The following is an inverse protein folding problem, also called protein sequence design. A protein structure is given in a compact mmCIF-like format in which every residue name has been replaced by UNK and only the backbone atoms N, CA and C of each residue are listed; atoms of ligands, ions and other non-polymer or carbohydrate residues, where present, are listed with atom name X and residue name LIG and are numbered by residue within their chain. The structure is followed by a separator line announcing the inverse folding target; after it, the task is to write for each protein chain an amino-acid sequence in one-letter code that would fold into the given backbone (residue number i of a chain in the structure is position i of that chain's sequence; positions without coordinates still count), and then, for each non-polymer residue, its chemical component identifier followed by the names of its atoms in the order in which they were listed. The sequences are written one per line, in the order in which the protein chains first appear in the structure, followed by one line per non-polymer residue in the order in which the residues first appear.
data_IF_390353157583
#
_entry.id   IF_390353157583
#
_cell.length_a   1.000
_cell.length_b   1.000
_cell.length_c   1.000
_cell.angle_alpha   90.00
_cell.angle_beta   90.00
_cell.angle_gamma   90.00
#
_symmetry.space_group_name_H-M   'P 1'
#
loop_
_entity.id
_entity.type
_entity.pdbx_description
1 polymer ?
#
# COMPACT_ATOMS: atom_id res chain seq x y z
N UNK A 1 -83.63 -47.80 -22.68
CA UNK A 1 -83.65 -46.97 -21.73
C UNK A 1 -81.43 -47.15 -21.74
N UNK A 2 -81.21 -47.89 -22.12
CA UNK A 2 -79.79 -48.62 -22.33
C UNK A 2 -78.64 -47.88 -23.49
N UNK A 3 -79.50 -47.75 -24.87
CA UNK A 3 -79.11 -47.23 -25.64
C UNK A 3 -78.74 -45.77 -26.04
N UNK A 4 -79.74 -44.69 -25.42
CA UNK A 4 -79.55 -43.83 -25.49
C UNK A 4 -78.50 -43.01 -24.27
N UNK A 5 -78.31 -43.63 -23.33
CA UNK A 5 -76.74 -43.56 -22.26
C UNK A 5 -76.06 -44.01 -22.80
N UNK A 6 -75.73 -45.18 -23.52
CA UNK A 6 -74.46 -45.62 -24.73
C UNK A 6 -74.03 -44.59 -25.80
N UNK A 7 -75.29 -44.22 -26.40
CA UNK A 7 -74.90 -43.04 -27.40
C UNK A 7 -74.05 -41.87 -26.53
N UNK A 8 -75.18 -41.10 -25.79
CA UNK A 8 -74.29 -40.18 -24.69
C UNK A 8 -73.12 -39.87 -24.42
N UNK A 9 -72.54 -41.45 -23.71
CA UNK A 9 -71.39 -41.74 -23.13
C UNK A 9 -70.25 -41.68 -24.48
N UNK A 10 -70.73 -42.43 -25.35
CA UNK A 10 -69.73 -42.49 -26.58
C UNK A 10 -69.64 -41.08 -27.06
N UNK A 11 -70.16 -40.30 -27.27
CA UNK A 11 -70.42 -38.65 -27.47
C UNK A 11 -69.12 -37.94 -26.40
N UNK A 12 -69.69 -38.42 -25.07
CA UNK A 12 -68.90 -37.68 -24.64
C UNK A 12 -67.44 -37.84 -23.96
N UNK A 13 -67.37 -39.51 -24.81
CA UNK A 13 -65.81 -39.65 -24.68
C UNK A 13 -64.94 -38.75 -25.88
N UNK A 14 -65.85 -38.96 -26.94
CA UNK A 14 -65.71 -38.48 -28.04
C UNK A 14 -65.13 -36.98 -27.56
N UNK A 15 -65.61 -36.25 -27.63
CA UNK A 15 -65.76 -34.99 -27.24
C UNK A 15 -64.28 -35.14 -25.91
N UNK A 16 -64.19 -35.95 -24.43
CA UNK A 16 -63.22 -35.83 -24.17
C UNK A 16 -61.71 -35.88 -25.43
N UNK A 17 -62.13 -37.10 -25.96
CA UNK A 17 -60.47 -37.20 -26.38
C UNK A 17 -59.97 -36.05 -27.47
N UNK A 18 -61.14 -35.32 -28.26
CA UNK A 18 -61.35 -34.13 -29.40
C UNK A 18 -60.58 -33.20 -27.91
N UNK A 19 -60.86 -32.62 -26.62
CA UNK A 19 -60.33 -32.06 -26.00
C UNK A 19 -59.13 -32.30 -25.66
N UNK A 20 -58.96 -33.66 -25.26
CA UNK A 20 -57.42 -33.98 -24.90
C UNK A 20 -56.23 -34.05 -25.99
N UNK A 21 -56.45 -33.88 -27.62
CA UNK A 21 -55.72 -34.00 -28.61
C UNK A 21 -55.87 -32.30 -28.90
N UNK A 22 -56.60 -31.91 -28.84
CA UNK A 22 -56.97 -29.86 -28.88
C UNK A 22 -55.45 -30.00 -27.87
N UNK A 23 -56.16 -30.10 -26.19
CA UNK A 23 -55.06 -29.90 -25.71
C UNK A 23 -53.32 -29.84 -25.65
N UNK A 24 -53.51 -31.23 -26.57
CA UNK A 24 -52.28 -31.87 -26.58
C UNK A 24 -51.68 -31.16 -28.00
N UNK A 25 -52.22 -30.70 -28.82
CA UNK A 25 -51.62 -30.00 -30.02
C UNK A 25 -51.25 -28.33 -29.17
N UNK A 26 -52.43 -27.87 -28.98
CA UNK A 26 -51.59 -26.54 -28.17
C UNK A 26 -51.07 -26.40 -27.41
N UNK A 27 -50.67 -27.41 -26.45
CA UNK A 27 -48.97 -27.67 -25.57
C UNK A 27 -47.88 -27.84 -26.49
N UNK A 28 -48.33 -28.73 -27.26
CA UNK A 28 -47.28 -28.70 -28.16
C UNK A 28 -47.14 -27.83 -29.28
N UNK A 29 -47.83 -27.09 -29.40
CA UNK A 29 -47.41 -25.90 -30.39
C UNK A 29 -46.65 -24.43 -29.75
N UNK A 30 -46.45 -24.97 -28.47
CA UNK A 30 -45.80 -23.88 -27.50
C UNK A 30 -44.87 -24.44 -26.43
N UNK A 31 -44.31 -25.81 -27.30
CA UNK A 31 -43.31 -26.39 -27.02
C UNK A 31 -41.84 -25.72 -26.25
N UNK A 32 -41.57 -24.83 -27.29
CA UNK A 32 -40.46 -23.72 -27.20
C UNK A 32 -40.62 -22.70 -27.24
N UNK A 33 -41.73 -21.90 -26.33
CA UNK A 33 -42.38 -20.59 -25.55
C UNK A 33 -42.22 -21.25 -24.22
N UNK A 34 -41.50 -20.43 -23.54
CA UNK A 34 -41.45 -19.72 -22.42
C UNK A 34 -42.32 -19.15 -21.43
N UNK A 35 -42.66 -19.83 -20.28
CA UNK A 35 -44.18 -18.84 -19.36
C UNK A 35 -43.91 -17.83 -19.26
N UNK A 36 -44.99 -16.99 -19.19
CA UNK A 36 -44.89 -15.64 -18.45
C UNK A 36 -44.18 -15.76 -17.41
N UNK A 37 -43.90 -14.33 -16.88
CA UNK A 37 -43.02 -14.21 -15.47
C UNK A 37 -41.86 -14.91 -15.41
N UNK A 38 -41.51 -15.74 -16.22
CA UNK A 38 -39.80 -16.61 -16.15
C UNK A 38 -38.87 -15.50 -16.64
N UNK A 39 -37.59 -15.34 -15.88
CA UNK A 39 -36.76 -14.50 -15.89
C UNK A 39 -34.99 -14.98 -15.29
N UNK A 40 -34.24 -14.57 -16.14
CA UNK A 40 -32.95 -14.90 -16.42
C UNK A 40 -31.94 -13.68 -16.27
N UNK A 41 -31.33 -13.87 -15.00
CA UNK A 41 -30.64 -12.84 -14.33
C UNK A 41 -31.17 -11.29 -14.50
N UNK A 42 -32.73 -11.03 -14.09
CA UNK A 42 -33.16 -9.73 -14.40
C UNK A 42 -33.56 -9.46 -15.67
N UNK A 43 -33.41 -10.68 -16.77
CA UNK A 43 -34.17 -10.25 -18.57
C UNK A 43 -35.58 -10.68 -18.16
N UNK A 44 -36.29 -9.94 -18.36
CA UNK A 44 -38.14 -10.94 -18.99
C UNK A 44 -37.66 -11.77 -20.07
N UNK A 45 -37.80 -13.09 -20.21
CA UNK A 45 -37.92 -14.20 -21.21
C UNK A 45 -39.33 -14.99 -21.35
N UNK A 46 -40.65 -14.42 -20.72
CA UNK A 46 -41.29 -14.89 -20.37
C UNK A 46 -42.47 -14.65 -22.19
N UNK A 47 -42.93 -15.67 -22.45
CA UNK A 47 -43.56 -15.64 -24.31
C UNK A 47 -42.25 -15.41 -25.06
N UNK A 48 -41.41 -15.74 -24.58
CA UNK A 48 -40.22 -15.53 -25.67
C UNK A 48 -39.90 -17.02 -26.04
N UNK A 49 -39.50 -17.35 -27.25
CA UNK A 49 -38.89 -18.73 -27.94
C UNK A 49 -37.47 -18.78 -27.49
N UNK A 50 -37.00 -20.04 -27.44
CA UNK A 50 -35.64 -20.45 -26.76
C UNK A 50 -34.54 -19.39 -27.48
N UNK A 51 -34.84 -19.56 -29.15
CA UNK A 51 -33.78 -18.50 -29.69
C UNK A 51 -34.18 -16.86 -29.16
N UNK A 52 -34.92 -16.12 -29.27
CA UNK A 52 -35.75 -15.10 -29.20
C UNK A 52 -35.29 -14.49 -27.68
N UNK A 53 -35.03 -15.76 -26.36
CA UNK A 53 -34.83 -15.95 -25.21
C UNK A 53 -33.32 -15.73 -24.97
N UNK A 54 -32.74 -16.56 -26.05
CA UNK A 54 -30.95 -16.58 -25.99
C UNK A 54 -30.30 -15.19 -26.73
N UNK A 55 -30.99 -14.54 -27.42
CA UNK A 55 -30.46 -13.45 -28.01
C UNK A 55 -30.98 -11.68 -27.31
N UNK A 56 -32.14 -12.09 -26.45
CA UNK A 56 -32.75 -11.38 -25.38
C UNK A 56 -31.37 -11.18 -24.07
N UNK A 57 -31.13 -12.74 -23.75
CA UNK A 57 -29.98 -12.45 -22.60
C UNK A 57 -28.91 -12.09 -22.95
N UNK A 58 -28.37 -12.48 -24.00
CA UNK A 58 -27.15 -12.39 -24.50
C UNK A 58 -27.20 -10.60 -24.90
N UNK A 59 -27.74 -9.88 -25.02
CA UNK A 59 -28.28 -8.67 -26.02
C UNK A 59 -27.89 -7.58 -23.98
N UNK A 60 -28.63 -8.23 -22.97
CA UNK A 60 -29.11 -7.59 -22.10
C UNK A 60 -28.18 -8.00 -20.79
N UNK A 61 -27.73 -9.30 -20.47
CA UNK A 61 -26.46 -9.70 -19.75
C UNK A 61 -25.39 -9.67 -20.31
N UNK A 62 -25.18 -10.27 -21.37
CA UNK A 62 -24.02 -10.82 -21.60
C UNK A 62 -22.76 -9.73 -22.69
N UNK A 63 -23.21 -9.32 -23.56
CA UNK A 63 -22.64 -8.15 -24.19
C UNK A 63 -22.21 -6.97 -23.33
N UNK A 64 -22.93 -6.35 -21.87
CA UNK A 64 -22.63 -5.54 -21.06
C UNK A 64 -21.39 -6.09 -20.65
N UNK A 65 -21.26 -7.25 -19.93
CA UNK A 65 -19.84 -8.01 -19.41
C UNK A 65 -18.90 -8.01 -20.38
N UNK A 66 -18.91 -7.71 -22.00
CA UNK A 66 -17.91 -7.53 -22.53
C UNK A 66 -17.33 -6.11 -22.52
N UNK A 67 -17.82 -5.20 -21.64
CA UNK A 67 -17.00 -3.80 -21.51
C UNK A 67 -16.19 -3.77 -20.74
N UNK A 68 -15.47 -3.27 -20.67
CA UNK A 68 -14.01 -2.95 -19.52
C UNK A 68 -14.58 -3.34 -17.57
N UNK A 69 -14.20 -3.50 -16.92
CA UNK A 69 -14.33 -2.97 -15.82
C UNK A 69 -13.26 -1.77 -15.33
N UNK A 70 -13.35 -0.67 -15.33
CA UNK A 70 -12.60 0.27 -14.69
C UNK A 70 -12.90 0.66 -13.07
N UNK A 71 -11.53 0.89 -12.35
CA UNK A 71 -10.90 1.20 -11.45
C UNK A 71 -10.45 2.88 -11.25
N UNK A 72 -11.20 3.18 -10.50
CA UNK A 72 -10.65 4.90 -10.67
C UNK A 72 -10.17 5.90 -9.54
N UNK A 73 -9.17 6.47 -9.59
CA UNK A 73 -8.39 7.15 -8.88
C UNK A 73 -7.99 8.51 -9.01
N UNK A 74 -8.87 9.40 -8.21
CA UNK A 74 -8.06 11.26 -8.96
C UNK A 74 -8.26 11.28 -10.22
N UNK A 75 -9.44 10.47 -11.06
CA UNK A 75 -9.35 10.72 -12.95
C UNK A 75 -8.01 9.54 -13.56
N UNK A 76 -7.69 8.97 -12.61
CA UNK A 76 -6.79 8.25 -13.43
C UNK A 76 -7.35 7.03 -13.57
N UNK A 77 -7.75 5.98 -14.80
CA UNK A 77 -8.69 5.07 -15.02
C UNK A 77 -7.99 3.86 -15.17
N UNK A 78 -7.62 2.70 -14.31
CA UNK A 78 -7.32 1.15 -14.52
C UNK A 78 -8.07 0.17 -14.71
N UNK A 79 -7.94 0.11 -16.10
CA UNK A 79 -8.80 -1.34 -17.09
C UNK A 79 -8.76 -2.37 -16.85
N UNK A 80 -9.52 -3.19 -16.33
CA UNK A 80 -9.63 -4.95 -16.60
C UNK A 80 -10.37 -4.98 -17.83
N UNK A 81 -9.79 -5.67 -18.74
CA UNK A 81 -10.87 -6.21 -19.95
C UNK A 81 -10.91 -7.48 -19.31
N UNK A 82 -11.92 -7.94 -20.61
CA UNK A 82 -13.43 -8.79 -20.32
C UNK A 82 -12.22 -10.36 -20.76
N UNK A 83 -11.43 -10.29 -21.27
CA UNK A 83 -10.39 -11.03 -22.21
C UNK A 83 -9.18 -11.73 -20.84
N UNK A 84 -9.03 -10.94 -20.37
CA UNK A 84 -8.10 -10.95 -19.13
C UNK A 84 -9.10 -12.11 -17.93
N UNK A 85 -10.31 -11.41 -17.83
CA UNK A 85 -11.27 -12.11 -16.67
C UNK A 85 -11.85 -13.25 -16.82
N UNK A 86 -11.39 -13.44 -18.16
CA UNK A 86 -12.00 -14.87 -19.02
C UNK A 86 -13.71 -15.31 -18.64
N UNK A 87 -14.12 -14.41 -18.59
CA UNK A 87 -15.77 -14.10 -18.80
C UNK A 87 -16.22 -14.96 -19.37
N UNK A 88 -17.17 -16.18 -18.64
CA UNK A 88 -17.88 -17.30 -19.63
C UNK A 88 -19.39 -16.46 -19.02
N UNK A 89 -20.50 -17.47 -19.78
CA UNK A 89 -21.87 -17.21 -19.61
C UNK A 89 -22.52 -18.74 -20.31
N UNK A 90 -23.23 -19.49 -19.28
CA UNK A 90 -23.57 -20.52 -20.52
C UNK A 90 -24.89 -19.82 -20.93
N UNK A 91 -25.77 -19.63 -21.40
CA UNK A 91 -26.82 -18.74 -21.78
C UNK A 91 -27.87 -19.95 -22.11
N UNK A 92 -27.08 -20.72 -22.86
CA UNK A 92 -27.75 -22.22 -23.44
C UNK A 92 -29.09 -22.78 -22.45
N UNK A 93 -27.73 -22.89 -21.29
CA UNK A 93 -28.51 -24.10 -20.09
C UNK A 93 -29.09 -23.15 -19.33
N UNK A 94 -28.97 -21.26 -19.08
CA UNK A 94 -29.82 -20.89 -18.61
C UNK A 94 -30.99 -21.33 -19.16
N UNK A 95 -31.49 -20.56 -20.69
CA UNK A 95 -32.24 -20.64 -21.18
C UNK A 95 -32.96 -21.85 -21.55
N UNK A 96 -32.42 -23.49 -21.90
CA UNK A 96 -32.90 -24.60 -21.43
C UNK A 96 -33.92 -24.70 -19.91
N UNK A 97 -33.25 -24.37 -19.11
CA UNK A 97 -33.47 -24.60 -18.06
C UNK A 97 -34.94 -23.14 -17.80
N UNK A 98 -34.75 -22.29 -18.20
CA UNK A 98 -36.59 -21.88 -18.13
C UNK A 98 -37.49 -22.30 -18.96
N UNK A 99 -36.70 -23.28 -20.29
CA UNK A 99 -37.94 -23.95 -20.81
C UNK A 99 -38.23 -25.10 -19.99
N UNK A 100 -37.49 -25.75 -19.52
CA UNK A 100 -37.86 -26.82 -18.42
C UNK A 100 -39.04 -26.69 -17.40
N UNK A 101 -38.47 -25.60 -16.10
CA UNK A 101 -39.33 -25.33 -15.42
C UNK A 101 -40.79 -24.51 -16.44
N UNK A 102 -40.50 -23.63 -17.58
CA UNK A 102 -41.99 -23.48 -18.36
C UNK A 102 -42.70 -25.00 -18.16
N UNK A 103 -42.42 -26.03 -18.53
CA UNK A 103 -43.01 -26.78 -18.99
C UNK A 103 -43.01 -28.18 -17.65
N UNK A 104 -42.67 -28.12 -16.43
CA UNK A 104 -43.19 -28.34 -14.74
C UNK A 104 -44.50 -28.25 -15.08
N UNK A 105 -44.94 -29.65 -14.79
CA UNK A 105 -46.27 -30.14 -14.42
C UNK A 105 -47.21 -30.98 -15.43
N UNK A 106 -48.09 -31.35 -15.26
CA UNK A 106 -48.76 -32.17 -16.09
C UNK A 106 -49.79 -31.30 -17.61
N UNK A 107 -50.35 -31.83 -18.12
CA UNK A 107 -51.02 -31.55 -19.53
C UNK A 107 -51.95 -30.83 -18.72
N UNK A 108 -52.67 -30.77 -17.69
CA UNK A 108 -53.84 -30.07 -17.43
C UNK A 108 -53.72 -28.69 -17.11
N UNK A 109 -52.87 -28.68 -16.21
CA UNK A 109 -52.42 -27.67 -15.21
C UNK A 109 -51.38 -26.42 -16.80
N UNK A 110 -50.82 -27.13 -17.14
CA UNK A 110 -50.08 -26.33 -18.47
C UNK A 110 -51.15 -25.23 -19.39
N UNK A 111 -51.96 -26.32 -19.51
CA UNK A 111 -53.20 -25.80 -20.46
C UNK A 111 -54.33 -24.74 -20.22
N UNK A 112 -54.52 -25.14 -18.68
CA UNK A 112 -54.77 -23.83 -17.82
C UNK A 112 -54.16 -22.83 -17.53
N UNK A 113 -52.99 -22.62 -17.57
CA UNK A 113 -52.14 -21.50 -17.42
C UNK A 113 -52.22 -21.05 -19.19
N UNK A 114 -51.99 -21.90 -19.89
CA UNK A 114 -52.42 -20.83 -21.50
C UNK A 114 -53.99 -20.13 -21.10
N UNK A 115 -54.55 -20.75 -20.74
CA UNK A 115 -56.34 -20.42 -21.06
C UNK A 115 -56.12 -19.31 -19.98
N UNK A 116 -55.74 -19.17 -18.85
CA UNK A 116 -55.92 -17.86 -17.61
C UNK A 116 -55.04 -16.88 -17.72
N UNK A 117 -54.02 -16.74 -18.46
CA UNK A 117 -52.67 -16.21 -18.75
C UNK A 117 -51.99 -16.21 -17.38
N UNK A 118 -52.21 -17.37 -16.80
CA UNK A 118 -51.13 -17.43 -15.97
C UNK A 118 -49.45 -17.53 -15.57
N UNK A 119 -49.08 -16.33 -14.85
CA UNK A 119 -47.47 -16.16 -14.83
C UNK A 119 -46.99 -17.16 -14.28
N UNK A 120 -45.54 -17.55 -14.10
CA UNK A 120 -44.51 -18.15 -13.44
C UNK A 120 -44.11 -17.26 -12.69
N UNK A 121 -43.35 -17.53 -11.29
CA UNK A 121 -42.97 -16.59 -10.41
C UNK A 121 -41.32 -17.13 -10.20
N UNK A 122 -40.48 -17.47 -11.34
CA UNK A 122 -39.65 -18.09 -11.68
C UNK A 122 -38.41 -17.62 -12.04
N UNK A 123 -36.81 -17.10 -10.93
CA UNK A 123 -36.19 -16.56 -11.66
C UNK A 123 -35.04 -17.11 -11.67
N UNK A 124 -34.47 -17.62 -12.51
CA UNK A 124 -32.74 -18.26 -12.88
C UNK A 124 -31.67 -17.36 -12.77
N UNK A 125 -31.02 -17.77 -11.26
CA UNK A 125 -29.55 -16.99 -11.37
C UNK A 125 -28.54 -17.44 -12.54
N UNK A 126 -28.15 -15.86 -13.02
CA UNK A 126 -27.08 -16.20 -14.04
C UNK A 126 -25.71 -16.70 -13.76
N UNK A 127 -25.02 -17.72 -14.71
CA UNK A 127 -23.91 -18.73 -14.08
C UNK A 127 -23.35 -18.00 -15.08
N UNK A 128 -22.49 -16.81 -14.54
CA UNK A 128 -21.25 -16.28 -14.63
C UNK A 128 -20.02 -16.53 -13.99
N UNK A 129 -18.68 -17.44 -14.51
CA UNK A 129 -17.86 -17.71 -14.57
C UNK A 129 -16.23 -16.45 -14.80
N UNK A 130 -15.36 -16.07 -14.04
CA UNK A 130 -14.19 -15.45 -14.23
C UNK A 130 -12.82 -15.83 -13.37
N UNK A 131 -12.17 -15.59 -13.90
CA UNK A 131 -10.76 -15.86 -13.50
C UNK A 131 -10.38 -14.97 -12.33
N UNK A 132 -10.22 -15.46 -11.34
CA UNK A 132 -10.00 -14.65 -9.80
C UNK A 132 -8.18 -14.10 -9.96
N UNK A 133 -7.61 -15.07 -10.13
CA UNK A 133 -6.17 -14.69 -10.54
C UNK A 133 -5.78 -13.41 -11.57
N UNK A 134 -6.58 -13.23 -12.67
CA UNK A 134 -6.27 -11.94 -13.65
C UNK A 134 -7.44 -10.99 -12.38
N UNK A 135 -8.15 -11.24 -11.62
CA UNK A 135 -8.25 -10.04 -10.82
C UNK A 135 -7.70 -9.79 -9.96
N UNK A 136 -7.17 -10.61 -8.91
CA UNK A 136 -5.97 -10.26 -8.13
C UNK A 136 -4.81 -9.83 -8.78
N UNK A 137 -3.98 -9.97 -9.78
CA UNK A 137 -2.95 -9.10 -10.74
C UNK A 137 -3.61 -8.28 -10.64
N UNK A 138 -4.74 -7.72 -11.17
CA UNK A 138 -4.89 -6.39 -11.93
C UNK A 138 -4.63 -5.48 -10.59
N UNK A 139 -5.57 -5.72 -9.58
CA UNK A 139 -5.73 -5.43 -7.93
C UNK A 139 -3.94 -4.90 -7.51
N UNK A 140 -3.03 -6.06 -7.58
CA UNK A 140 -1.44 -5.61 -7.78
C UNK A 140 -1.29 -4.96 -8.33
N UNK A 141 -0.91 -4.59 -9.86
CA UNK A 141 -0.99 -3.74 -10.43
C UNK A 141 -1.09 -2.44 -9.88
N UNK A 142 -2.67 -1.89 -10.12
CA UNK A 142 -3.48 -1.12 -9.33
C UNK A 142 -2.47 -0.41 -8.00
N UNK A 143 -2.02 -1.69 -7.29
CA UNK A 143 -1.63 -1.21 -5.92
C UNK A 143 -0.10 -0.90 -5.74
N UNK A 144 0.65 -1.27 -7.00
CA UNK A 144 1.86 -1.06 -7.58
C UNK A 144 1.98 0.43 -7.71
N UNK A 145 0.93 0.70 -8.77
CA UNK A 145 0.86 2.17 -9.11
C UNK A 145 0.27 3.10 -8.09
N UNK A 146 -0.31 3.04 -7.10
CA UNK A 146 -1.16 4.10 -6.42
C UNK A 146 -0.33 3.79 -5.19
N UNK A 147 0.58 2.61 -4.45
CA UNK A 147 1.00 2.85 -3.29
C UNK A 147 2.34 3.63 -3.11
N UNK A 148 2.07 4.81 -2.55
CA UNK A 148 3.30 5.24 -1.91
C UNK A 148 3.95 5.28 -0.62
N UNK A 149 5.22 4.68 -0.21
CA UNK A 149 5.47 4.36 1.11
C UNK A 149 5.71 5.70 2.07
N UNK A 150 5.28 5.44 3.23
CA UNK A 150 5.19 6.74 4.10
C UNK A 150 6.74 6.83 4.02
N UNK A 151 7.26 8.47 4.15
CA UNK A 151 8.69 9.07 4.35
C UNK A 151 8.69 9.58 5.99
N UNK A 152 9.40 8.61 6.45
CA UNK A 152 9.77 9.24 7.99
C UNK A 152 10.21 10.72 8.11
N UNK A 153 9.89 11.67 9.32
CA UNK A 153 10.94 12.44 10.02
C UNK A 153 12.23 12.22 9.96
N UNK A 154 12.83 13.36 9.69
CA UNK A 154 14.52 13.38 10.26
C UNK A 154 14.87 14.21 10.37
N UNK A 155 16.33 14.77 10.43
CA UNK A 155 16.73 15.71 10.68
C UNK A 155 17.98 15.60 9.66
N UNK A 156 18.03 17.24 9.53
CA UNK A 156 18.95 17.77 8.51
C UNK A 156 20.29 18.95 9.28
N UNK A 157 21.14 18.27 9.46
CA UNK A 157 22.17 19.00 10.31
C UNK A 157 23.02 19.95 9.55
N UNK A 158 23.28 21.22 9.74
CA UNK A 158 24.09 22.18 9.07
C UNK A 158 25.19 22.61 10.31
N UNK A 159 26.23 22.98 9.95
CA UNK A 159 27.03 23.29 10.81
C UNK A 159 26.95 24.57 12.01
N UNK A 160 25.62 25.02 11.51
CA UNK A 160 25.05 26.09 12.63
C UNK A 160 23.43 25.85 13.36
N UNK A 161 22.96 24.65 12.87
CA UNK A 161 21.58 24.36 12.87
C UNK A 161 21.39 22.60 12.88
N UNK A 162 20.44 22.58 13.90
CA UNK A 162 19.88 21.33 13.30
C UNK A 162 17.94 21.07 13.05
N UNK A 163 18.16 21.28 11.59
CA UNK A 163 16.77 21.03 11.53
C UNK A 163 16.19 20.36 11.33
N UNK A 164 14.64 20.13 11.79
CA UNK A 164 13.89 18.78 11.74
C UNK A 164 13.21 18.75 10.14
N UNK A 165 13.15 17.89 9.65
CA UNK A 165 12.48 18.09 8.17
C UNK A 165 11.42 16.88 8.57
N UNK A 166 10.33 17.50 8.33
CA UNK A 166 8.95 16.57 8.49
C UNK A 166 8.91 15.39 7.71
N UNK A 167 8.13 14.31 8.45
CA UNK A 167 7.64 12.94 7.49
C UNK A 167 5.83 13.25 6.57
N UNK A 168 6.13 12.61 5.93
CA UNK A 168 4.59 13.02 4.74
C UNK A 168 3.77 11.52 5.28
N UNK A 169 2.83 11.16 5.41
CA UNK A 169 2.21 10.39 5.16
C UNK A 169 2.65 9.43 3.68
N UNK A 170 2.14 8.02 3.42
CA UNK A 170 2.28 7.35 2.52
C UNK A 170 0.66 7.09 2.40
N UNK A 171 0.30 6.32 1.38
CA UNK A 171 -0.95 6.18 0.57
C UNK A 171 -0.68 4.54 0.14
N UNK A 172 -2.16 3.98 0.23
CA UNK A 172 -1.73 2.33 0.27
C UNK A 172 -3.56 1.82 -0.13
N UNK A 173 -3.54 1.25 -0.88
CA UNK A 173 -4.78 0.58 -1.60
C UNK A 173 -5.12 -0.41 -0.72
N UNK A 174 -6.58 0.05 -0.28
CA UNK A 174 -7.21 -1.14 0.82
C UNK A 174 -7.84 -2.24 -0.48
N UNK A 175 -6.98 -3.57 -0.99
CA UNK A 175 -7.32 -4.52 -1.58
C UNK A 175 -8.09 -5.13 -1.44
N UNK A 176 -8.74 -5.19 -0.30
CA UNK A 176 -9.85 -6.30 -0.09
C UNK A 176 -10.87 -5.60 -0.11
N UNK A 177 -11.01 -4.31 0.01
CA UNK A 177 -12.75 -3.65 -0.25
C UNK A 177 -12.44 -2.85 -2.15
N UNK A 178 -11.60 -3.28 -2.28
CA UNK A 178 -11.21 -2.98 -3.88
C UNK A 178 -11.41 -4.41 -5.11
N UNK A 179 -11.45 -5.54 -3.88
CA UNK A 179 -11.59 -6.81 -4.39
C UNK A 179 -12.84 -7.26 -4.88
N UNK A 180 -13.75 -6.49 -3.08
CA UNK A 180 -15.17 -7.07 -3.28
C UNK A 180 -16.03 -5.72 -4.07
N UNK A 181 -15.31 -4.31 -4.68
CA UNK A 181 -16.05 -3.62 -4.93
C UNK A 181 -15.74 -4.50 -6.68
N UNK A 182 -14.82 -5.20 -7.42
CA UNK A 182 -14.21 -5.62 -8.90
C UNK A 182 -15.67 -6.21 -8.76
N UNK A 183 -15.69 -7.68 -7.79
CA UNK A 183 -16.14 -8.58 -7.50
C UNK A 183 -17.48 -8.38 -8.03
N UNK A 184 -18.11 -7.39 -7.39
CA UNK A 184 -19.83 -7.05 -7.76
C UNK A 184 -19.35 -6.51 -9.18
N UNK A 185 -18.75 -5.33 -9.90
CA UNK A 185 -18.42 -5.10 -11.29
C UNK A 185 -17.98 -5.51 -12.10
N UNK A 186 -17.90 -6.90 -12.34
CA UNK A 186 -17.46 -8.37 -12.83
C UNK A 186 -18.92 -8.93 -13.28
N UNK A 187 -20.17 -8.95 -11.94
CA UNK A 187 -20.83 -9.53 -12.32
C UNK A 187 -22.32 -8.75 -12.29
N UNK A 188 -22.15 -8.09 -12.46
CA UNK A 188 -23.38 -6.57 -13.09
C UNK A 188 -23.31 -5.73 -14.34
N UNK A 189 -24.23 -6.16 -15.23
CA UNK A 189 -23.97 -5.19 -16.40
C UNK A 189 -24.03 -4.02 -16.51
N UNK A 190 -25.00 -3.40 -14.86
CA UNK A 190 -24.72 -1.78 -15.26
C UNK A 190 -23.58 -0.83 -14.34
N UNK A 191 -22.74 -2.00 -13.76
CA UNK A 191 -22.06 -1.24 -12.75
C UNK A 191 -20.37 -1.69 -13.02
N UNK A 192 -20.38 -1.11 -14.46
CA UNK A 192 -18.30 -1.45 -14.73
C UNK A 192 -17.41 -0.56 -13.95
N UNK A 193 -17.67 0.39 -13.31
CA UNK A 193 -17.01 1.41 -13.22
C UNK A 193 -16.72 1.34 -11.21
N UNK A 194 -15.56 1.40 -10.47
CA UNK A 194 -15.66 1.64 -9.01
C UNK A 194 -14.30 2.34 -8.94
N UNK A 195 -14.38 3.50 -7.54
CA UNK A 195 -13.45 4.02 -7.26
C UNK A 195 -12.34 2.94 -6.81
N UNK A 196 -10.90 3.16 -6.43
CA UNK A 196 -10.23 2.54 -5.60
C UNK A 196 -10.09 2.99 -4.54
N UNK A 197 -10.10 2.24 -3.33
CA UNK A 197 -10.18 2.75 -1.72
C UNK A 197 -8.83 2.61 -1.70
N UNK A 198 -8.27 3.59 -0.63
CA UNK A 198 -7.42 4.16 -0.54
C UNK A 198 -7.40 4.26 1.44
N UNK A 199 -6.11 4.39 1.92
CA UNK A 199 -6.31 4.74 2.98
C UNK A 199 -4.74 5.29 3.71
N UNK A 200 -4.74 6.25 4.10
CA UNK A 200 -3.22 6.73 4.88
C UNK A 200 -2.50 5.90 5.58
N UNK A 201 -1.28 5.58 5.30
CA UNK A 201 -0.12 5.11 6.05
C UNK A 201 0.89 6.19 6.61
N UNK A 202 0.84 5.93 7.93
CA UNK A 202 1.65 6.86 9.07
C UNK A 202 3.24 6.69 8.70
N UNK A 203 4.07 7.72 8.14
CA UNK A 203 5.31 6.98 9.02
C UNK A 203 6.08 6.86 10.20
N UNK A 204 6.91 6.05 10.40
CA UNK A 204 7.37 5.39 11.76
C UNK A 204 8.13 5.53 12.65
N UNK A 205 8.53 7.29 11.86
CA UNK A 205 9.17 8.50 12.79
C UNK A 205 8.67 9.74 12.36
N UNK A 206 7.90 10.09 13.35
CA UNK A 206 7.13 11.34 13.68
C UNK A 206 8.55 12.48 14.20
N UNK A 207 7.83 13.95 14.10
CA UNK A 207 9.19 15.39 14.31
C UNK A 207 9.00 15.14 15.69
N UNK A 208 8.46 14.54 16.45
CA UNK A 208 8.31 14.48 18.33
C UNK A 208 9.16 13.71 18.39
N UNK A 209 9.11 12.27 17.73
CA UNK A 209 10.22 10.83 18.35
C UNK A 209 11.26 11.42 18.26
N UNK A 210 11.87 12.56 16.95
CA UNK A 210 13.14 12.48 16.63
C UNK A 210 13.99 13.02 17.85
N UNK A 211 13.54 13.76 18.42
CA UNK A 211 14.34 14.43 20.25
C UNK A 211 14.41 13.04 20.91
N UNK A 212 13.80 12.24 20.58
CA UNK A 212 13.92 10.86 21.78
C UNK A 212 15.00 9.68 20.74
N UNK A 213 15.05 10.29 19.29
CA UNK A 213 15.92 9.07 18.84
C UNK A 213 17.52 10.12 18.97
N UNK A 214 17.61 11.23 18.79
CA UNK A 214 18.31 11.92 18.96
C UNK A 214 18.54 12.62 20.34
N UNK A 215 18.37 12.39 20.94
CA UNK A 215 18.83 13.03 23.00
C UNK A 215 19.63 14.13 23.05
N UNK A 216 21.15 13.63 22.34
CA UNK A 216 22.13 14.76 22.13
C UNK A 216 23.00 14.65 20.84
N UNK A 217 22.97 15.61 20.35
CA UNK A 217 24.06 15.91 18.65
C UNK A 217 24.57 17.07 18.72
N UNK A 218 25.81 16.65 18.30
CA UNK A 218 27.11 17.83 17.62
C UNK A 218 26.73 18.28 16.47
N UNK A 219 27.20 20.10 16.66
CA UNK A 219 27.70 20.29 15.14
C UNK A 219 28.97 21.51 15.49
N UNK A 220 29.53 20.85 14.17
CA UNK A 220 31.52 21.42 14.29
C UNK A 220 30.97 22.85 12.93
N UNK A 221 31.30 24.10 13.17
CA UNK A 221 31.22 25.09 11.86
C UNK A 221 32.89 25.24 12.27
N UNK A 222 33.30 24.65 11.22
CA UNK A 222 34.95 24.49 11.20
C UNK A 222 35.36 26.22 10.36
N UNK A 223 34.21 26.71 10.05
CA UNK A 223 34.64 28.18 9.45
C UNK A 223 34.99 29.39 10.39
N UNK A 224 33.68 28.98 11.54
CA UNK A 224 33.34 29.66 12.64
C UNK A 224 34.52 29.38 13.97
N UNK A 225 35.23 28.40 13.80
CA UNK A 225 35.48 27.51 14.88
C UNK A 225 35.07 27.39 16.20
N UNK A 226 33.36 27.03 15.87
CA UNK A 226 32.53 26.53 16.96
C UNK A 226 31.78 25.28 16.63
N UNK A 227 31.88 24.46 18.18
CA UNK A 227 31.13 23.25 18.26
C UNK A 227 30.28 24.06 19.78
N UNK A 228 28.56 23.02 18.72
CA UNK A 228 27.09 23.40 19.42
C UNK A 228 27.15 21.78 19.93
N UNK A 229 26.73 21.94 21.31
CA UNK A 229 25.81 21.20 21.94
C UNK A 229 24.60 21.41 21.57
N UNK A 230 23.95 19.65 21.10
CA UNK A 230 22.29 20.21 21.05
C UNK A 230 21.37 19.01 21.94
N UNK A 231 20.98 19.56 22.62
CA UNK A 231 19.82 18.52 23.51
C UNK A 231 18.46 18.31 23.09
N UNK A 232 17.87 17.34 23.08
CA UNK A 232 16.71 17.40 22.57
C UNK A 232 16.11 18.46 21.47
N UNK A 233 17.07 18.33 20.08
CA UNK A 233 17.11 19.00 19.11
C UNK A 233 17.48 20.52 19.07
N UNK A 234 17.21 21.44 20.72
CA UNK A 234 17.43 22.38 21.10
C UNK A 234 19.09 22.69 21.31
N UNK A 235 19.26 24.22 20.70
CA UNK A 235 20.71 24.61 21.33
C UNK A 235 20.80 24.84 22.98
N UNK A 236 21.96 23.90 23.32
CA UNK A 236 22.24 24.24 24.30
C UNK A 236 23.21 25.13 24.91
N UNK A 237 24.63 24.93 24.21
CA UNK A 237 25.62 25.45 24.04
C UNK A 237 26.85 25.81 22.82
N UNK A 238 27.28 26.63 22.61
CA UNK A 238 27.97 27.26 22.14
C UNK A 238 29.81 27.08 22.58
N UNK A 239 30.44 26.47 21.86
CA UNK A 239 32.09 26.13 22.16
C UNK A 239 32.97 26.63 21.53
N UNK A 240 34.04 27.80 21.80
CA UNK A 240 34.65 27.87 20.88
C UNK A 240 36.27 27.05 20.76
N UNK A 241 36.35 26.45 19.73
CA UNK A 241 37.58 25.44 19.29
C UNK A 241 38.18 25.99 18.83
N UNK A 242 39.30 25.05 18.38
CA UNK A 242 40.85 24.86 17.57
C UNK A 242 40.36 23.71 16.10
N UNK A 243 40.72 24.25 15.12
CA UNK A 243 40.46 22.48 14.23
C UNK A 243 41.68 22.54 13.44
N UNK A 244 41.33 21.65 12.59
CA UNK A 244 42.41 20.93 11.81
C UNK A 244 43.26 21.98 11.02
N UNK A 245 44.83 22.28 10.94
CA UNK A 245 45.31 22.92 10.19
C UNK A 245 44.94 22.94 8.75
N UNK A 246 45.29 23.80 7.53
CA UNK A 246 45.47 23.30 6.15
C UNK A 246 46.28 22.46 5.84
N UNK A 247 45.61 21.49 5.16
CA UNK A 247 46.68 20.05 4.96
C UNK A 247 46.55 18.95 6.07
N UNK A 248 46.17 19.27 7.06
CA UNK A 248 45.34 18.46 8.33
C UNK A 248 44.24 18.87 8.69
N UNK A 249 42.79 18.78 7.64
CA UNK A 249 41.95 19.24 7.94
C UNK A 249 41.08 18.35 9.05
N UNK A 250 40.62 18.75 9.70
CA UNK A 250 39.16 18.09 10.35
C UNK A 250 38.27 17.46 9.44
N UNK A 251 37.68 15.94 9.77
CA UNK A 251 37.35 15.60 8.66
C UNK A 251 35.29 15.77 8.66
N UNK A 252 35.40 16.14 7.43
CA UNK A 252 33.80 16.72 6.96
C UNK A 252 33.12 15.28 6.98
N UNK A 253 31.74 15.49 7.62
CA UNK A 253 31.01 14.39 7.66
C UNK A 253 30.11 13.89 8.93
N UNK A 254 29.22 13.17 8.57
CA UNK A 254 28.48 12.66 9.96
C UNK A 254 29.26 11.35 10.89
N UNK A 255 29.61 11.36 11.90
CA UNK A 255 30.57 10.62 13.00
C UNK A 255 29.90 10.54 14.42
N UNK A 256 30.14 9.17 14.54
CA UNK A 256 29.36 9.22 15.86
C UNK A 256 30.51 9.30 17.17
N UNK A 257 30.80 9.54 18.21
CA UNK A 257 31.18 9.66 19.27
C UNK A 257 31.73 7.96 19.72
N UNK A 258 32.95 7.51 19.01
CA UNK A 258 33.31 6.08 19.38
C UNK A 258 33.96 5.63 20.60
N UNK A 259 34.47 6.86 20.82
CA UNK A 259 35.18 6.39 22.38
C UNK A 259 35.05 7.42 23.25
N UNK A 260 35.25 7.46 24.65
CA UNK A 260 35.67 8.46 25.77
C UNK A 260 36.62 7.81 26.56
N UNK A 261 37.57 8.83 27.18
CA UNK A 261 38.90 8.71 28.59
C UNK A 261 38.74 9.84 28.92
N UNK A 262 39.12 9.79 30.19
CA UNK A 262 39.30 10.62 31.02
C UNK A 262 40.62 10.35 31.47
N UNK A 263 41.96 11.99 31.29
CA UNK A 263 43.53 11.76 31.07
C UNK A 263 44.03 11.01 30.67
N UNK A 264 43.86 10.86 29.43
CA UNK A 264 44.01 10.00 27.85
C UNK A 264 45.55 9.48 27.93
N UNK A 265 45.60 8.47 27.70
CA UNK A 265 47.23 8.44 26.84
C UNK A 265 47.22 8.99 25.44
N UNK A 266 48.32 9.50 25.12
CA UNK A 266 48.11 10.05 23.80
C UNK A 266 49.32 9.48 22.97
N UNK A 267 48.47 8.30 21.56
CA UNK A 267 49.77 7.38 21.19
C UNK A 267 49.99 7.96 20.22
N UNK A 268 50.94 8.39 19.50
CA UNK A 268 51.72 9.50 18.56
C UNK A 268 51.92 9.34 17.43
N UNK A 269 51.23 9.69 16.45
CA UNK A 269 51.19 8.95 14.57
C UNK A 269 52.80 8.79 14.75
N UNK A 270 53.13 7.52 13.74
CA UNK A 270 53.90 7.41 13.33
C UNK A 270 54.24 8.49 11.79
N UNK A 271 54.31 9.63 12.33
CA UNK A 271 54.16 11.02 10.95
C UNK A 271 56.07 11.58 10.85
N UNK A 272 56.36 12.32 10.15
CA UNK A 272 57.07 13.10 10.18
C UNK A 272 56.98 14.50 10.84
N UNK A 273 55.75 15.01 11.00
CA UNK A 273 55.71 16.27 11.75
C UNK A 273 55.37 15.94 12.83
N UNK A 274 55.55 14.86 13.97
CA UNK A 274 55.68 14.52 14.89
C UNK A 274 57.14 14.37 15.74
N UNK A 275 58.05 14.13 14.73
CA UNK A 275 59.66 14.16 14.82
C UNK A 275 60.15 12.93 15.62
N UNK A 276 60.89 13.41 16.66
CA UNK A 276 61.58 12.47 17.64
C UNK A 276 60.57 11.50 18.51
N UNK A 277 59.15 11.92 18.58
CA UNK A 277 58.11 11.31 19.15
C UNK A 277 56.87 10.14 18.28
N UNK A 278 56.98 10.32 17.30
CA UNK A 278 56.79 9.50 16.17
C UNK A 278 56.58 7.54 16.61
N UNK A 279 55.81 7.52 16.43
CA UNK A 279 54.86 5.86 17.21
C UNK A 279 55.57 5.60 18.63
N UNK A 280 55.47 7.05 19.73
CA UNK A 280 55.60 6.73 20.69
C UNK A 280 54.27 7.02 21.49
N UNK A 281 53.96 6.61 22.72
CA UNK A 281 52.89 6.89 23.62
C UNK A 281 53.30 7.94 24.90
N UNK A 282 52.45 9.48 24.74
CA UNK A 282 53.01 10.50 25.99
C UNK A 282 51.83 9.85 26.91
N UNK A 283 52.17 9.23 27.92
CA UNK A 283 51.09 8.66 29.36
C UNK A 283 49.95 9.51 29.90
N UNK A 284 49.26 9.07 30.34
CA UNK A 284 47.90 10.35 30.42
C UNK A 284 48.60 11.12 31.50
N UNK A 285 47.97 12.16 31.97
CA UNK A 285 47.58 13.03 33.13
C UNK A 285 48.81 13.69 33.29
N UNK A 286 49.87 13.50 32.33
CA UNK A 286 51.05 14.50 32.63
C UNK A 286 50.85 15.84 31.71
N UNK A 287 51.77 16.72 32.45
CA UNK A 287 51.71 18.43 31.59
C UNK A 287 51.96 18.31 29.95
N UNK A 288 52.42 16.95 29.52
CA UNK A 288 53.07 17.49 28.55
C UNK A 288 52.48 16.48 27.27
N UNK A 289 51.34 16.06 27.94
CA UNK A 289 50.47 15.35 26.77
C UNK A 289 49.65 16.45 26.12
N UNK A 290 49.02 16.44 24.69
CA UNK A 290 48.50 17.79 24.27
C UNK A 290 47.06 17.29 24.40
N UNK A 291 46.29 16.30 24.96
CA UNK A 291 44.97 15.62 24.75
C UNK A 291 44.44 16.48 26.07
N UNK A 292 45.56 16.63 27.08
CA UNK A 292 45.06 16.85 28.67
C UNK A 292 44.19 16.13 29.58
N UNK A 293 42.84 16.67 29.64
CA UNK A 293 41.90 16.01 30.34
C UNK A 293 40.79 15.03 29.64
N UNK A 294 40.31 15.08 28.81
CA UNK A 294 39.26 14.31 28.28
C UNK A 294 39.52 14.36 26.84
N UNK A 295 39.26 13.02 26.09
CA UNK A 295 39.04 12.79 24.84
C UNK A 295 38.10 12.20 24.75
N UNK A 296 37.41 12.60 22.94
CA UNK A 296 36.26 11.89 22.80
C UNK A 296 36.26 11.44 21.14
N UNK A 297 37.06 10.40 20.98
CA UNK A 297 37.06 9.88 19.68
C UNK A 297 35.75 9.73 18.31
N UNK A 298 36.24 10.49 17.23
CA UNK A 298 35.49 10.70 16.29
C UNK A 298 35.77 9.82 14.80
N UNK A 299 36.91 9.81 14.37
CA UNK A 299 37.51 8.96 12.98
C UNK A 299 38.41 9.09 13.13
N UNK A 300 39.07 7.97 12.79
CA UNK A 300 40.75 7.61 12.12
C UNK A 300 41.51 8.41 12.86
N UNK A 301 41.77 8.32 14.06
CA UNK A 301 42.44 9.14 15.31
C UNK A 301 42.23 10.56 15.30
N UNK A 302 41.28 11.06 14.80
CA UNK A 302 40.94 12.57 15.30
C UNK A 302 39.69 12.82 16.67
N UNK A 303 39.65 13.24 16.94
CA UNK A 303 38.84 13.70 18.65
C UNK A 303 38.41 14.82 18.74
N UNK A 304 37.60 14.88 20.06
CA UNK A 304 37.53 16.11 20.45
C UNK A 304 38.17 16.49 21.78
N UNK A 305 39.24 17.22 22.38
CA UNK A 305 40.35 17.23 23.19
C UNK A 305 40.53 18.23 24.29
N UNK A 306 40.82 18.01 25.44
CA UNK A 306 41.26 19.71 26.02
C UNK A 306 42.76 20.02 25.61
N UNK A 307 42.98 21.53 25.43
CA UNK A 307 44.33 22.36 25.42
C UNK A 307 44.61 23.01 26.02
N UNK A 308 46.10 23.13 26.79
CA UNK A 308 46.40 24.74 27.52
C UNK A 308 47.02 25.56 26.67
N UNK A 309 47.03 25.27 25.28
CA UNK A 309 47.32 26.46 24.14
C UNK A 309 46.13 26.97 24.08
N UNK A 310 45.69 28.08 24.55
CA UNK A 310 44.02 28.61 24.48
C UNK A 310 44.45 29.72 23.27
N UNK A 311 45.55 29.90 23.11
CA UNK A 311 45.75 31.17 21.93
C UNK A 311 45.26 30.86 20.96
N UNK A 312 45.79 29.36 20.13
CA UNK A 312 44.97 28.49 19.57
C UNK A 312 43.00 28.28 18.91
N UNK A 313 42.62 28.56 20.54
CA UNK A 313 41.09 28.81 20.08
C UNK A 313 40.38 29.69 18.99
N UNK A 314 40.00 29.61 18.02
CA UNK A 314 39.50 30.60 17.49
C UNK A 314 40.12 30.32 15.87
N UNK A 315 41.08 29.07 15.85
CA UNK A 315 41.46 29.17 14.64
C UNK A 315 42.17 27.61 14.57
N UNK A 316 43.03 27.43 12.84
CA UNK A 316 42.88 26.53 12.41
C UNK A 316 44.46 25.72 13.01
N UNK A 317 44.60 25.06 13.35
CA UNK A 317 46.10 25.03 14.16
C UNK A 317 45.99 23.68 14.51
N UNK A 318 45.49 22.59 14.80
CA UNK A 318 45.64 21.33 15.29
C UNK A 318 45.87 20.13 13.98
N UNK A 319 46.15 18.92 14.31
CA UNK A 319 46.65 17.36 12.97
C UNK A 319 45.31 16.98 12.80
N UNK A 320 43.87 17.40 12.85
CA UNK A 320 42.85 17.20 12.82
C UNK A 320 41.72 17.13 13.81
N UNK A 321 42.74 17.28 14.59
CA UNK A 321 41.67 17.30 15.98
C UNK A 321 40.45 18.82 16.30
N UNK A 322 39.61 18.59 17.50
CA UNK A 322 38.89 19.30 17.75
C UNK A 322 39.32 19.78 18.82
N UNK A 323 40.47 20.77 19.40
CA UNK A 323 40.57 21.10 20.48
C UNK A 323 39.56 22.17 21.15
N UNK A 324 39.67 21.80 22.65
CA UNK A 324 38.82 23.18 23.10
C UNK A 324 39.40 23.38 24.87
N UNK A 325 39.25 24.28 25.17
CA UNK A 325 39.43 24.71 26.45
C UNK A 325 39.36 23.23 27.37
N UNK A 326 40.23 23.27 28.82
CA UNK A 326 40.00 22.33 29.69
C UNK A 326 38.59 22.20 30.02
N UNK A 327 38.56 23.52 30.89
CA UNK A 327 37.14 23.78 31.76
C UNK A 327 36.19 23.21 30.20
N UNK A 328 35.85 23.18 29.29
CA UNK A 328 34.97 23.70 28.49
C UNK A 328 34.84 21.56 27.68
N UNK A 329 36.29 21.23 27.34
CA UNK A 329 35.99 19.90 27.01
C UNK A 329 35.57 18.95 28.52
N UNK A 330 35.96 19.14 29.77
CA UNK A 330 35.62 18.75 30.63
C UNK A 330 33.81 18.61 30.89
N UNK A 331 33.20 19.41 30.82
CA UNK A 331 31.69 20.01 31.02
C UNK A 331 31.05 19.33 29.93
N UNK A 332 31.62 19.98 28.37
CA UNK A 332 30.85 18.64 27.53
C UNK A 332 31.10 16.93 27.65
N UNK A 333 32.37 16.64 27.69
CA UNK A 333 32.53 15.06 27.97
C UNK A 333 31.40 14.79 29.10
N UNK A 334 30.90 15.45 30.06
CA UNK A 334 30.10 14.43 31.20
C UNK A 334 28.51 14.43 30.47
N UNK A 335 28.47 15.54 29.39
CA UNK A 335 27.05 15.89 28.79
C UNK A 335 26.53 14.87 27.30
N UNK A 336 27.87 13.92 26.90
CA UNK A 336 27.86 13.58 25.67
C UNK A 336 28.49 12.25 25.50
N UNK A 337 27.10 11.40 25.27
CA UNK A 337 27.58 9.98 25.91
C UNK A 337 28.34 9.34 24.37
N UNK A 338 28.69 8.16 24.74
CA UNK A 338 29.16 7.22 23.36
C UNK A 338 28.34 7.16 22.73
N UNK A 339 28.28 7.00 21.00
CA UNK A 339 27.37 7.12 20.11
C UNK A 339 26.57 8.23 19.74
N UNK A 340 26.93 9.60 20.35
CA UNK A 340 26.32 10.64 20.24
C UNK A 340 26.81 10.89 18.56
N UNK A 341 26.12 11.42 17.58
CA UNK A 341 26.20 11.91 16.59
C UNK A 341 26.57 13.17 16.23
N UNK A 342 27.78 13.41 15.53
CA UNK A 342 28.34 14.72 15.21
C UNK A 342 28.59 14.81 14.06
N UNK A 343 27.77 16.55 13.50
CA UNK A 343 28.08 16.50 11.97
C UNK A 343 29.29 17.58 11.99
N UNK A 344 30.17 17.73 11.08
CA UNK A 344 31.13 18.54 10.71
C UNK A 344 30.70 18.92 9.31
N UNK A 345 31.13 20.42 9.51
CA UNK A 345 30.97 21.41 8.14
C UNK A 345 31.88 21.94 8.30
#
# INVERSE_FOLDING_TARGET
MARKVQITLVVLVAVMLMAAVGAYALDSSRSDEIADGVTIGGVDVGGMTADEATKAVDRRLVDPLREDVTAKLDGVKYKLSPEKLEIRSDVEGMVDRALDESRAGGLPSRVWRYATGGALDVAISPQITYSHEALDEFIAKVADEVNQDPVDATIEPTPTSLGKVEGHDGVAVDEDALRSQLRSAVQSPDRRTVSVPVHRVAPEVTPDELAEQYPTYLTLDRSSFQLHLWKDLELVKTYTVAVGAVGFDTPVGVYPIQNKAVDPAWSVPDSDWAGDLAGTVVPGGTPENPLKARWMGIFDGAGIHGTDDVASLGSAASHGCVRMSIPDVIELYDQVPVGTPMYIG
#
